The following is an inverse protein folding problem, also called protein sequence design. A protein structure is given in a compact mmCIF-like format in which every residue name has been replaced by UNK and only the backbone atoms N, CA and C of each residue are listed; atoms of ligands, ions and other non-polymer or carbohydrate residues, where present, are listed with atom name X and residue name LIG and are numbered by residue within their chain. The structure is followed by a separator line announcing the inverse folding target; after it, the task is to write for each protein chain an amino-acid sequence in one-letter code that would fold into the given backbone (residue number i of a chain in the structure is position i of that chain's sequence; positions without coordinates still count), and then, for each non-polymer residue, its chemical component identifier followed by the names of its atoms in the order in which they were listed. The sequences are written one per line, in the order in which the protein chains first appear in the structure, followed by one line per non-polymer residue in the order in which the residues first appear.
data_IF_598787242336
#
_entry.id   IF_598787242336
#
_cell.length_a   1.000
_cell.length_b   1.000
_cell.length_c   1.000
_cell.angle_alpha   90.00
_cell.angle_beta   90.00
_cell.angle_gamma   90.00
#
_symmetry.space_group_name_H-M   'P 1'
#
loop_
_entity.id
_entity.type
_entity.pdbx_description
1 polymer ?
#
# COMPACT_ATOMS: atom_id res chain seq x y z
N UNK A 1 3.43 17.35 -4.15
CA UNK A 1 3.52 17.85 -3.05
C UNK A 1 5.22 18.18 -3.11
N UNK A 2 5.92 17.17 -2.89
CA UNK A 2 7.14 17.08 -2.80
C UNK A 2 8.17 17.41 -3.84
N UNK A 3 7.77 16.91 -4.81
CA UNK A 3 8.09 17.41 -6.20
C UNK A 3 8.40 19.35 -6.30
N UNK A 4 7.48 19.97 -5.49
CA UNK A 4 7.25 20.75 -5.99
C UNK A 4 8.09 21.78 -4.82
N UNK A 5 8.20 21.16 -3.67
CA UNK A 5 9.09 21.55 -2.84
C UNK A 5 10.52 21.16 -3.18
N UNK A 6 10.62 20.49 -3.94
CA UNK A 6 12.51 20.12 -4.24
C UNK A 6 12.82 21.30 -5.32
N UNK A 7 11.51 21.81 -6.36
CA UNK A 7 11.58 22.79 -7.43
C UNK A 7 11.60 23.86 -6.47
N UNK A 8 11.14 24.48 -5.52
CA UNK A 8 11.30 25.88 -4.90
C UNK A 8 12.51 25.63 -4.10
N UNK A 9 12.93 25.08 -3.62
CA UNK A 9 14.25 25.33 -2.58
C UNK A 9 15.25 24.94 -3.41
N UNK A 10 15.52 24.22 -5.20
CA UNK A 10 16.69 24.22 -6.17
C UNK A 10 16.62 25.50 -6.84
N UNK A 11 15.23 26.48 -6.84
CA UNK A 11 15.13 27.98 -7.61
C UNK A 11 15.85 28.83 -6.35
N UNK A 12 15.84 28.66 -5.25
CA UNK A 12 16.23 29.43 -4.61
C UNK A 12 17.96 29.43 -3.89
N UNK A 13 18.51 27.99 -4.12
CA UNK A 13 19.67 27.46 -4.24
C UNK A 13 20.23 28.39 -5.08
N UNK A 14 19.76 28.07 -6.51
CA UNK A 14 20.31 28.96 -7.50
C UNK A 14 20.70 29.85 -8.09
N UNK A 15 19.57 31.07 -7.25
CA UNK A 15 19.39 32.57 -6.97
C UNK A 15 20.83 32.51 -6.51
N UNK A 16 20.94 31.94 -5.22
CA UNK A 16 21.72 32.50 -4.34
C UNK A 16 23.16 32.47 -4.79
N UNK A 17 23.48 30.94 -5.88
CA UNK A 17 24.66 30.41 -6.17
C UNK A 17 25.34 31.65 -7.45
N UNK A 18 23.88 31.49 -8.35
CA UNK A 18 24.65 32.59 -9.40
C UNK A 18 24.89 33.90 -8.72
N UNK A 19 24.41 34.47 -7.72
CA UNK A 19 24.42 35.93 -7.31
C UNK A 19 25.60 35.88 -6.19
N UNK A 20 26.18 35.22 -5.75
CA UNK A 20 27.25 35.28 -4.69
C UNK A 20 28.07 34.32 -4.23
N UNK A 21 27.81 32.83 -4.71
CA UNK A 21 28.73 31.89 -4.93
C UNK A 21 29.84 31.88 -6.05
N UNK A 22 29.16 32.12 -7.11
CA UNK A 22 29.77 31.96 -8.99
C UNK A 22 30.63 32.97 -8.53
N UNK A 23 30.49 34.51 -8.83
CA UNK A 23 31.57 35.49 -9.18
C UNK A 23 33.20 35.22 -8.19
N UNK A 24 32.71 34.45 -6.51
CA UNK A 24 33.66 34.26 -5.98
C UNK A 24 34.53 33.15 -6.22
N UNK A 25 34.14 31.99 -7.56
CA UNK A 25 35.04 31.17 -7.86
C UNK A 25 34.26 29.92 -7.48
N UNK A 26 33.56 29.86 -6.35
CA UNK A 26 32.83 28.75 -5.35
C UNK A 26 32.69 27.34 -6.87
N UNK A 27 32.43 26.39 -6.88
CA UNK A 27 31.74 25.04 -7.23
C UNK A 27 30.61 24.85 -7.63
N UNK A 28 29.43 24.79 -8.26
CA UNK A 28 27.99 24.43 -8.07
C UNK A 28 27.50 23.57 -6.39
N UNK A 29 26.87 23.80 -6.03
CA UNK A 29 26.72 22.70 -5.27
C UNK A 29 25.70 22.30 -5.74
N UNK A 30 25.63 20.96 -5.18
CA UNK A 30 24.67 19.42 -5.43
C UNK A 30 23.26 19.90 -5.58
N UNK A 31 22.17 19.10 -6.55
CA UNK A 31 20.69 19.79 -6.13
C UNK A 31 19.98 18.50 -4.60
N UNK A 32 19.32 19.62 -4.07
CA UNK A 32 18.82 19.24 -3.27
C UNK A 32 17.66 18.52 -3.48
N UNK A 33 17.50 16.47 -2.84
CA UNK A 33 16.00 16.06 -3.17
C UNK A 33 15.76 15.34 -1.90
N UNK A 34 14.33 15.58 -1.74
CA UNK A 34 13.64 15.51 -0.63
C UNK A 34 13.29 13.97 -0.55
N UNK A 35 12.90 13.38 -1.66
CA UNK A 35 12.83 12.01 -2.26
C UNK A 35 13.89 11.59 -2.60
N UNK A 36 15.61 11.05 -2.36
CA UNK A 36 16.61 10.69 -2.83
C UNK A 36 15.86 9.02 -3.02
N UNK A 37 15.76 8.94 -4.75
CA UNK A 37 15.28 7.85 -4.89
C UNK A 37 16.25 6.69 -4.01
N UNK A 38 17.58 6.95 -3.80
CA UNK A 38 18.63 6.24 -2.75
C UNK A 38 18.08 5.71 -1.62
N UNK A 39 16.71 6.10 -1.09
CA UNK A 39 16.76 5.77 0.47
C UNK A 39 15.53 5.06 0.47
N UNK A 40 14.28 5.87 -0.01
CA UNK A 40 13.21 4.86 -0.81
C UNK A 40 12.76 3.85 -1.50
N UNK A 41 13.65 3.38 -2.07
CA UNK A 41 13.73 2.45 -2.92
C UNK A 41 13.38 1.09 -2.41
N UNK A 42 12.12 0.62 -1.78
CA UNK A 42 11.51 -0.51 -1.80
C UNK A 42 11.50 -0.89 -3.17
N UNK A 43 12.34 -1.22 -4.31
CA UNK A 43 12.57 -1.89 -5.63
C UNK A 43 11.78 -2.83 -5.21
N UNK A 44 10.41 -2.68 -5.28
CA UNK A 44 9.17 -3.31 -4.58
C UNK A 44 9.77 -5.05 -4.46
N UNK A 45 9.92 -5.03 -3.37
CA UNK A 45 9.89 -6.68 -2.56
C UNK A 45 9.69 -7.48 -3.54
N UNK A 46 10.64 -8.21 -3.72
CA UNK A 46 10.41 -9.39 -4.82
C UNK A 46 9.49 -10.68 -4.50
N UNK A 47 8.25 -9.81 -5.15
CA UNK A 47 7.19 -11.04 -4.79
C UNK A 47 7.04 -12.01 -5.59
N UNK A 48 8.03 -12.77 -4.89
CA UNK A 48 7.86 -14.53 -5.64
C UNK A 48 6.38 -15.26 -5.74
N UNK A 49 5.79 -15.32 -7.33
CA UNK A 49 4.38 -16.04 -6.87
C UNK A 49 4.43 -17.33 -7.01
N UNK A 50 4.32 -17.99 -5.78
CA UNK A 50 3.63 -19.44 -5.99
C UNK A 50 2.56 -19.70 -6.45
N UNK A 51 2.51 -20.14 -7.82
CA UNK A 51 1.17 -20.58 -8.14
C UNK A 51 0.45 -21.77 -6.96
N UNK A 52 1.19 -22.26 -6.47
CA UNK A 52 0.60 -23.60 -5.58
C UNK A 52 -0.21 -22.83 -4.10
N UNK A 53 0.49 -21.55 -3.97
CA UNK A 53 0.05 -21.03 -2.78
C UNK A 53 -1.02 -20.19 -3.18
N UNK A 54 -1.39 -19.76 -4.03
CA UNK A 54 -2.46 -18.97 -4.52
C UNK A 54 -3.40 -20.33 -4.50
N UNK A 55 -3.51 -21.28 -5.02
CA UNK A 55 -4.57 -22.48 -5.58
C UNK A 55 -4.78 -23.36 -3.96
N UNK A 56 -4.06 -23.33 -2.81
CA UNK A 56 -4.23 -23.72 -1.61
C UNK A 56 -5.13 -22.47 -0.77
N UNK A 57 -4.63 -21.34 -0.99
CA UNK A 57 -5.74 -20.16 -0.15
C UNK A 57 -6.92 -20.10 -1.13
N UNK A 58 -7.12 -20.42 -2.46
CA UNK A 58 -8.25 -20.34 -3.10
C UNK A 58 -9.34 -21.67 -2.16
N UNK A 59 -9.11 -22.42 -2.75
CA UNK A 59 -9.80 -23.48 -2.04
C UNK A 59 -9.97 -23.58 -0.52
N UNK A 60 -9.02 -23.38 0.55
CA UNK A 60 -9.20 -23.24 1.68
C UNK A 60 -10.45 -21.67 2.23
N UNK A 61 -10.36 -20.88 1.30
CA UNK A 61 -10.96 -19.55 1.51
C UNK A 61 -12.37 -19.95 1.10
N UNK A 62 -12.00 -20.51 -0.27
CA UNK A 62 -14.21 -21.41 -0.82
C UNK A 62 -14.46 -22.61 0.18
N UNK A 63 -13.81 -22.95 0.96
CA UNK A 63 -13.82 -24.13 1.72
C UNK A 63 -14.22 -23.50 2.80
N UNK A 64 -13.72 -22.74 3.80
CA UNK A 64 -13.85 -22.40 4.90
C UNK A 64 -15.63 -21.24 4.74
N UNK A 65 -15.57 -20.29 3.75
CA UNK A 65 -16.81 -20.06 3.76
C UNK A 65 -17.89 -20.76 3.37
N UNK A 66 -17.79 -21.95 2.69
CA UNK A 66 -19.07 -22.86 2.71
C UNK A 66 -19.08 -23.21 4.41
N UNK A 67 -18.24 -24.21 5.32
CA UNK A 67 -18.10 -24.16 6.04
C UNK A 67 -18.99 -23.52 7.26
N UNK A 68 -18.42 -22.18 7.32
CA UNK A 68 -19.09 -21.16 7.65
C UNK A 68 -20.28 -20.87 7.92
N UNK A 69 -20.87 -20.89 6.21
CA UNK A 69 -22.18 -20.71 6.10
C UNK A 69 -23.28 -21.95 6.33
N UNK A 70 -22.30 -23.18 6.12
CA UNK A 70 -23.03 -24.56 6.36
C UNK A 70 -23.49 -24.43 7.77
N UNK A 71 -22.83 -24.41 8.65
CA UNK A 71 -23.01 -24.54 10.20
C UNK A 71 -24.55 -24.03 10.72
N UNK A 72 -24.66 -22.65 10.27
CA UNK A 72 -26.06 -21.77 10.75
C UNK A 72 -27.13 -22.38 9.83
N UNK A 73 -26.88 -22.96 8.80
CA UNK A 73 -27.84 -23.20 7.68
C UNK A 73 -28.48 -24.39 8.37
N UNK A 74 -27.09 -25.48 8.67
CA UNK A 74 -27.78 -26.83 9.47
C UNK A 74 -28.52 -26.47 10.31
N UNK A 75 -28.20 -25.55 11.39
CA UNK A 75 -28.97 -25.32 12.56
C UNK A 75 -30.10 -25.04 12.04
N UNK A 76 -30.38 -24.12 11.55
CA UNK A 76 -32.02 -23.49 10.68
C UNK A 76 -32.91 -24.74 10.40
N UNK A 77 -31.98 -25.39 9.49
CA UNK A 77 -33.20 -26.11 9.02
C UNK A 77 -33.41 -27.61 9.84
N UNK A 78 -33.01 -27.86 10.90
CA UNK A 78 -33.42 -28.29 12.68
C UNK A 78 -34.64 -27.45 13.05
N UNK A 79 -34.61 -26.26 13.22
CA UNK A 79 -35.76 -26.36 14.00
C UNK A 79 -37.23 -26.27 13.14
N UNK A 80 -37.93 -26.19 14.45
CA UNK A 80 -39.32 -26.76 13.65
C UNK A 80 -40.11 -25.52 13.19
N UNK A 81 -40.31 -25.49 12.02
CA UNK A 81 -41.14 -24.53 11.63
C UNK A 81 -42.32 -23.75 12.35
N UNK A 82 -42.78 -24.71 13.37
CA UNK A 82 -44.36 -24.22 13.73
C UNK A 82 -44.51 -23.20 14.91
N UNK A 83 -42.92 -23.14 15.62
CA UNK A 83 -42.73 -22.51 16.93
C UNK A 83 -42.42 -20.80 16.61
N UNK A 84 -41.90 -20.44 15.67
CA UNK A 84 -41.40 -19.61 15.46
C UNK A 84 -42.91 -18.25 15.02
N UNK A 85 -44.30 -18.73 14.18
CA UNK A 85 -44.86 -18.13 13.82
C UNK A 85 -46.15 -18.03 15.56
N UNK A 86 -45.67 -18.75 16.15
CA UNK A 86 -46.96 -19.23 17.29
C UNK A 86 -46.28 -18.59 18.69
N UNK A 87 -45.28 -17.68 18.57
CA UNK A 87 -44.80 -16.83 19.27
C UNK A 87 -44.68 -15.06 18.96
N UNK A 88 -45.13 -15.02 17.85
CA UNK A 88 -45.73 -13.20 17.09
C UNK A 88 -47.23 -13.29 17.34
#
# INVERSE_FOLDING_TARGET
IFHMLEIIINFFKNIIYNLFLMPLGYLPIPDFKLLSKSIYYIEGVPVEIHLLDILIISVMAIGLSVLAAYYPANKAAKLKPVETIRYE
#
